data_IF_389725405721
#
_entry.id   IF_389725405721
#
_cell.length_a   1.000
_cell.length_b   1.000
_cell.length_c   1.000
_cell.angle_alpha   90.00
_cell.angle_beta   90.00
_cell.angle_gamma   90.00
#
_symmetry.space_group_name_H-M   'P 1'
#
loop_
_entity.id
_entity.type
_entity.pdbx_description
1 polymer ?
#
# COMPACT_ATOMS: atom_id res chain seq x y z
N UNK A 1 9.86 27.94 -29.93
CA UNK A 1 9.13 27.18 -28.52
C UNK A 1 9.08 25.86 -28.57
N UNK A 2 9.80 24.90 -28.25
CA UNK A 2 9.27 23.70 -28.40
C UNK A 2 8.14 23.23 -27.56
N UNK A 3 7.07 22.44 -28.08
CA UNK A 3 6.00 22.15 -27.57
C UNK A 3 5.87 21.39 -26.52
N UNK A 4 6.34 21.48 -25.40
CA UNK A 4 6.14 20.56 -24.07
C UNK A 4 5.22 19.69 -23.92
N UNK A 5 4.65 18.47 -24.79
CA UNK A 5 3.48 17.65 -24.84
C UNK A 5 3.55 17.04 -22.93
N UNK A 6 3.02 17.73 -22.17
CA UNK A 6 3.10 16.95 -21.03
C UNK A 6 2.47 15.82 -20.83
N UNK A 7 2.95 14.31 -21.24
CA UNK A 7 2.15 13.58 -20.82
C UNK A 7 1.32 13.12 -19.79
N UNK A 8 0.14 13.51 -19.55
CA UNK A 8 -0.63 13.47 -18.58
C UNK A 8 -0.95 12.08 -17.78
N UNK A 9 -0.75 10.96 -18.59
CA UNK A 9 -0.91 9.68 -18.02
C UNK A 9 0.95 8.89 -18.05
N UNK A 10 0.93 9.21 -17.05
CA UNK A 10 2.55 8.42 -16.41
C UNK A 10 2.74 6.70 -16.57
N UNK A 11 3.22 5.92 -17.09
CA UNK A 11 3.75 4.01 -17.27
C UNK A 11 3.16 3.45 -16.01
N UNK A 12 3.40 4.11 -14.68
CA UNK A 12 2.80 3.91 -13.56
C UNK A 12 1.05 3.73 -13.62
N UNK A 13 0.26 4.68 -14.05
CA UNK A 13 -0.99 4.64 -14.02
C UNK A 13 -1.28 3.71 -14.56
N UNK A 14 -0.78 3.36 -15.97
CA UNK A 14 -1.17 2.34 -17.12
C UNK A 14 -0.68 0.75 -15.99
N UNK A 15 0.41 0.69 -15.74
CA UNK A 15 0.33 -0.55 -14.95
C UNK A 15 -0.69 -0.75 -13.46
N UNK A 16 -0.93 0.24 -12.91
CA UNK A 16 -2.13 0.40 -11.98
C UNK A 16 -3.46 -0.49 -12.67
N UNK A 17 -3.63 0.26 -13.72
CA UNK A 17 -5.06 -0.11 -14.48
C UNK A 17 -4.93 -1.39 -14.78
N UNK A 18 -3.63 -1.93 -15.03
CA UNK A 18 -4.12 -3.38 -15.83
C UNK A 18 -4.17 -4.29 -14.33
N UNK A 19 -3.11 -3.97 -13.48
CA UNK A 19 -3.08 -4.92 -12.35
C UNK A 19 -4.17 -5.09 -11.33
N UNK A 20 -5.13 -3.81 -11.65
CA UNK A 20 -6.49 -3.86 -11.28
C UNK A 20 -7.17 -4.48 -12.05
N UNK A 21 -7.38 -4.08 -13.44
CA UNK A 21 -8.33 -5.14 -13.99
C UNK A 21 -7.77 -6.44 -14.03
N UNK A 22 -6.68 -7.10 -14.20
CA UNK A 22 -6.25 -8.36 -13.86
C UNK A 22 -6.73 -9.14 -11.85
N UNK A 23 -6.64 -8.44 -11.33
CA UNK A 23 -7.31 -8.67 -9.77
C UNK A 23 -8.80 -8.79 -10.23
N UNK A 24 -9.37 -7.77 -10.76
CA UNK A 24 -11.11 -8.08 -11.01
C UNK A 24 -11.11 -9.18 -11.74
N UNK A 25 -10.76 -9.52 -12.66
CA UNK A 25 -10.97 -10.60 -13.50
C UNK A 25 -10.26 -12.19 -12.76
N UNK A 26 -9.90 -11.99 -11.67
CA UNK A 26 -8.85 -13.63 -10.44
C UNK A 26 -10.59 -13.39 -9.74
N UNK A 27 -10.53 -12.04 -9.21
CA UNK A 27 -12.08 -12.52 -8.57
C UNK A 27 -13.39 -12.60 -9.14
N UNK A 28 -13.44 -12.61 -10.34
CA UNK A 28 -14.59 -12.79 -11.57
C UNK A 28 -14.33 -14.51 -11.47
N UNK A 29 -13.72 -15.07 -11.92
CA UNK A 29 -13.29 -16.22 -12.06
C UNK A 29 -13.39 -17.28 -10.32
N UNK A 30 -12.86 -16.68 -9.31
CA UNK A 30 -12.97 -17.24 -8.34
C UNK A 30 -14.84 -17.16 -7.76
N UNK A 31 -15.51 -16.29 -8.03
CA UNK A 31 -17.19 -15.92 -7.57
C UNK A 31 -16.57 -14.96 -6.41
N UNK A 32 -15.77 -14.62 -6.07
CA UNK A 32 -15.39 -13.92 -5.02
C UNK A 32 -15.39 -12.57 -5.12
N UNK A 33 -15.68 -11.31 -4.28
CA UNK A 33 -15.26 -9.74 -4.60
C UNK A 33 -13.92 -9.44 -4.85
N UNK A 34 -13.36 -8.95 -5.88
CA UNK A 34 -12.21 -8.80 -5.80
C UNK A 34 -11.48 -7.53 -5.14
N UNK A 35 -12.23 -7.05 -4.09
CA UNK A 35 -11.89 -5.60 -3.39
C UNK A 35 -10.61 -5.42 -2.58
N UNK A 36 -10.47 -6.50 -1.67
CA UNK A 36 -9.41 -6.16 -1.17
C UNK A 36 -7.94 -6.51 -2.25
N UNK A 37 -7.73 -7.28 -2.95
CA UNK A 37 -7.05 -7.61 -4.26
C UNK A 37 -6.71 -6.36 -5.24
N UNK A 38 -7.89 -6.04 -5.46
CA UNK A 38 -7.85 -4.52 -6.59
C UNK A 38 -7.23 -3.51 -5.11
N UNK A 39 -7.86 -3.17 -3.72
CA UNK A 39 -6.85 -1.92 -3.56
C UNK A 39 -5.28 -2.29 -2.97
N UNK A 40 -5.03 -3.74 -2.80
CA UNK A 40 -3.56 -4.22 -2.54
C UNK A 40 -2.99 -3.65 -3.69
N UNK A 41 -3.33 -3.87 -5.22
CA UNK A 41 -2.34 -3.47 -6.11
C UNK A 41 -2.64 -2.18 -6.56
N UNK A 42 -3.42 -1.07 -6.54
CA UNK A 42 -3.05 0.44 -6.33
C UNK A 42 -1.78 0.32 -5.12
N UNK A 43 -2.16 0.18 -4.12
CA UNK A 43 -1.28 0.75 -3.02
C UNK A 43 -0.05 0.01 -3.45
N UNK A 44 0.34 -1.09 -3.90
CA UNK A 44 1.18 -1.72 -3.80
C UNK A 44 2.34 -1.47 -5.55
N UNK A 45 1.53 -0.55 -6.56
CA UNK A 45 2.51 -0.28 -7.47
C UNK A 45 2.87 0.65 -7.26
N UNK A 46 4.60 0.99 -7.32
CA UNK A 46 4.80 2.31 -6.93
C UNK A 46 5.95 2.94 -8.32
N UNK A 47 6.39 4.19 -8.13
CA UNK A 47 7.09 4.23 -9.05
C UNK A 47 8.59 3.39 -9.98
N UNK A 48 9.15 2.38 -9.07
CA UNK A 48 10.44 2.27 -9.55
C UNK A 48 10.36 0.40 -8.69
N UNK A 49 10.09 -0.49 -9.87
CA UNK A 49 10.54 -2.28 -9.51
C UNK A 49 10.50 -2.48 -8.15
N UNK A 50 11.86 -1.76 -7.42
CA UNK A 50 12.51 -2.27 -6.64
C UNK A 50 11.22 -1.54 -5.27
N UNK A 51 11.11 -0.24 -5.37
CA UNK A 51 9.77 -0.07 -4.73
C UNK A 51 9.02 -0.45 -4.32
N UNK A 52 8.36 -1.07 -5.76
CA UNK A 52 7.17 -2.04 -5.48
C UNK A 52 7.30 -2.93 -5.34
N UNK A 53 8.13 -3.70 -4.96
CA UNK A 53 8.69 -5.11 -4.48
C UNK A 53 8.41 -5.16 -3.08
N UNK A 54 9.09 -3.80 -2.33
CA UNK A 54 9.45 -3.46 -0.99
C UNK A 54 8.28 -3.22 -0.66
N UNK A 55 7.18 -2.21 -0.92
CA UNK A 55 5.64 -2.14 -0.73
C UNK A 55 4.94 -3.40 -0.47
N UNK A 56 5.49 -4.13 -2.02
CA UNK A 56 4.59 -5.44 -2.03
C UNK A 56 4.70 -6.62 -0.91
N UNK A 57 6.27 -6.65 -0.78
CA UNK A 57 6.92 -7.48 0.86
C UNK A 57 6.11 -6.79 1.92
N UNK A 58 6.14 -5.25 2.80
CA UNK A 58 5.86 -5.25 3.56
C UNK A 58 4.22 -5.30 3.23
N UNK A 59 3.66 -5.07 2.75
CA UNK A 59 1.88 -5.37 2.50
C UNK A 59 1.43 -6.25 2.72
N UNK A 60 2.24 -7.52 2.42
CA UNK A 60 2.31 -9.17 2.59
C UNK A 60 2.53 -9.58 3.64
N UNK A 61 3.67 -9.21 4.40
CA UNK A 61 3.86 -9.19 6.27
C UNK A 61 2.99 -8.60 6.68
N UNK A 62 2.75 -7.58 6.35
CA UNK A 62 1.42 -6.76 7.54
C UNK A 62 0.33 -7.47 7.65
N UNK A 63 -0.14 -8.24 6.68
CA UNK A 63 -1.32 -8.55 6.37
C UNK A 63 -1.24 -9.94 6.68
N UNK A 64 0.02 -10.75 6.74
CA UNK A 64 0.16 -12.37 7.57
C UNK A 64 0.20 -11.87 8.72
N UNK A 65 0.88 -10.76 9.48
CA UNK A 65 1.12 -10.44 11.05
C UNK A 65 -0.38 -10.64 11.48
N UNK A 66 -0.97 -9.17 11.08
CA UNK A 66 -2.00 -8.60 11.37
C UNK A 66 -3.24 -9.85 11.65
N UNK A 67 -3.00 -10.45 10.56
CA UNK A 67 -3.96 -11.47 10.19
C UNK A 67 -3.80 -13.20 11.58
N UNK A 68 -3.21 -13.26 11.51
CA UNK A 68 -2.32 -13.96 12.37
C UNK A 68 -2.60 -13.59 13.89
N UNK A 69 -2.20 -12.58 14.29
CA UNK A 69 -2.48 -11.78 15.80
C UNK A 69 -3.98 -12.08 15.98
N UNK A 70 -4.79 -11.48 14.81
CA UNK A 70 -6.33 -11.32 15.19
C UNK A 70 -6.91 -12.84 15.20
N UNK A 71 -6.11 -14.02 14.15
CA UNK A 71 -7.19 -15.11 14.27
C UNK A 71 -6.73 -15.61 15.83
N UNK A 72 -5.50 -15.25 16.64
CA UNK A 72 -4.93 -16.20 17.83
C UNK A 72 -5.71 -15.37 19.05
N UNK A 73 -6.11 -14.23 18.83
CA UNK A 73 -6.41 -13.57 19.89
C UNK A 73 -8.51 -13.55 19.57
N UNK A 74 -8.35 -14.03 18.53
CA UNK A 74 -10.06 -14.58 18.34
C UNK A 74 -10.54 -15.95 19.02
N UNK A 75 -9.46 -16.86 18.67
CA UNK A 75 -9.93 -18.16 19.51
C UNK A 75 -9.35 -18.31 20.72
N UNK A 76 -8.62 -17.30 21.34
CA UNK A 76 -8.28 -17.17 22.42
C UNK A 76 -9.61 -16.45 23.59
N UNK A 77 -10.35 -15.54 22.67
CA UNK A 77 -11.55 -15.02 23.38
C UNK A 77 -12.65 -16.44 23.38
N UNK A 78 -12.92 -16.65 22.41
CA UNK A 78 -13.37 -17.91 22.42
C UNK A 78 -12.93 -19.17 23.24
N UNK A 79 -11.90 -19.41 23.60
CA UNK A 79 -11.79 -20.61 24.82
C UNK A 79 -11.87 -20.34 25.93
N UNK A 80 -11.63 -18.97 26.14
CA UNK A 80 -11.93 -18.19 27.50
C UNK A 80 -13.73 -17.51 27.45
N UNK A 81 -14.15 -18.17 27.02
CA UNK A 81 -15.93 -17.61 26.73
C UNK A 81 -16.43 -16.33 27.00
N UNK A 82 -15.02 -15.45 27.08
CA UNK A 82 -15.05 -14.32 27.30
C UNK A 82 -15.74 -13.17 26.00
N UNK A 83 -17.02 -13.75 25.07
CA UNK A 83 -16.67 -13.73 24.29
C UNK A 83 -17.75 -11.76 23.99
N UNK A 84 -18.65 -12.14 25.28
CA UNK A 84 -19.76 -11.29 25.33
C UNK A 84 -19.22 -10.19 26.39
N UNK A 85 -17.82 -9.78 26.74
CA UNK A 85 -17.00 -8.81 27.81
C UNK A 85 -16.64 -7.95 27.15
N UNK A 86 -17.06 -7.40 26.39
CA UNK A 86 -16.69 -6.06 25.49
C UNK A 86 -15.60 -5.23 26.05
N UNK A 87 -15.55 -4.88 27.19
CA UNK A 87 -14.18 -4.40 27.87
C UNK A 87 -13.18 -5.08 27.83
N UNK A 88 -13.49 -6.40 28.06
CA UNK A 88 -12.21 -7.30 28.55
C UNK A 88 -11.91 -7.62 26.70
N UNK A 89 -12.18 -7.35 25.69
CA UNK A 89 -12.28 -7.51 24.79
C UNK A 89 -11.10 -6.42 24.35
N UNK A 90 -11.64 -5.10 24.48
CA UNK A 90 -11.02 -4.09 23.91
C UNK A 90 -10.04 -3.43 24.67
N UNK A 91 -9.91 -4.17 25.92
CA UNK A 91 -8.71 -4.26 26.62
C UNK A 91 -7.58 -5.45 25.95
N UNK A 92 -7.85 -6.35 25.68
CA UNK A 92 -6.81 -7.37 25.61
C UNK A 92 -6.51 -6.80 23.55
N UNK A 93 -7.22 -6.28 23.07
CA UNK A 93 -6.94 -6.23 21.47
C UNK A 93 -5.74 -4.79 21.53
N UNK A 94 -6.44 -3.53 22.80
CA UNK A 94 -5.33 -2.69 22.74
C UNK A 94 -4.14 -3.20 23.35
N UNK A 95 -3.89 -4.17 24.51
CA UNK A 95 -2.80 -4.49 24.61
C UNK A 95 -2.03 -5.52 23.55
N UNK A 96 -2.64 -6.21 23.23
CA UNK A 96 -2.15 -6.97 22.07
C UNK A 96 -1.23 -6.07 20.78
N UNK A 97 -1.92 -4.69 20.45
CA UNK A 97 -1.12 -3.68 19.73
C UNK A 97 0.30 -3.96 19.87
N UNK A 98 0.83 -3.73 21.12
CA UNK A 98 2.40 -3.41 21.71
C UNK A 98 3.09 -4.54 21.00
N UNK A 99 2.60 -6.28 21.06
CA UNK A 99 3.21 -6.88 20.82
C UNK A 99 3.49 -7.16 19.26
N UNK A 100 2.44 -6.51 19.16
CA UNK A 100 2.35 -6.42 17.51
C UNK A 100 2.96 -5.54 16.57
N UNK A 101 3.04 -4.30 17.46
CA UNK A 101 4.04 -3.25 16.49
C UNK A 101 5.81 -4.00 16.81
N UNK A 102 6.06 -4.58 18.02
CA UNK A 102 7.29 -5.08 18.42
C UNK A 102 8.06 -6.34 17.53
N UNK A 103 6.80 -6.95 17.12
CA UNK A 103 7.13 -8.08 15.93
C UNK A 103 7.45 -7.74 14.79
N UNK A 104 6.71 -6.47 13.89
CA UNK A 104 7.00 -5.63 12.86
C UNK A 104 8.55 -4.71 12.98
N UNK A 105 8.85 -4.25 13.75
CA UNK A 105 10.22 -3.96 14.35
C UNK A 105 11.24 -5.04 14.48
N UNK A 106 10.83 -5.95 14.65
CA UNK A 106 11.71 -7.42 14.51
C UNK A 106 12.21 -7.79 13.34
N UNK A 107 10.94 -7.55 13.08
CA UNK A 107 10.81 -8.19 11.02
C UNK A 107 11.38 -6.97 10.42
N UNK A 108 12.41 -5.92 11.02
CA UNK A 108 13.06 -4.85 10.10
C UNK A 108 12.24 -4.04 9.06
N UNK A 109 11.06 -4.43 9.23
CA UNK A 109 9.80 -3.36 8.34
C UNK A 109 9.04 -2.97 8.96
N UNK A 110 9.32 -1.62 9.53
CA UNK A 110 8.38 -0.69 10.35
C UNK A 110 7.47 -0.01 9.75
N UNK A 111 7.60 -0.12 8.15
CA UNK A 111 6.46 0.33 7.28
C UNK A 111 5.15 -0.56 7.28
N UNK A 112 5.49 -1.85 7.75
CA UNK A 112 4.53 -3.11 7.79
C UNK A 112 3.17 -2.87 9.13
N UNK A 113 4.29 -2.06 10.10
CA UNK A 113 3.81 -2.35 11.52
C UNK A 113 1.80 -1.53 11.70
N UNK A 114 1.64 -0.37 11.03
CA UNK A 114 0.18 0.36 10.92
C UNK A 114 -0.68 -0.42 9.87
N UNK A 115 -0.23 -1.14 8.89
CA UNK A 115 -1.36 -2.01 8.42
C UNK A 115 -1.55 -3.43 9.04
N UNK A 116 -0.24 -4.14 9.67
CA UNK A 116 -0.77 -4.78 10.47
C UNK A 116 -1.82 -4.14 12.20
N UNK A 117 -1.29 -3.41 12.10
CA UNK A 117 -2.41 -3.00 13.41
C UNK A 117 -3.67 -3.02 12.69
N UNK A 118 -4.10 -2.08 11.20
CA UNK A 118 -5.37 -2.00 10.83
C UNK A 118 -5.73 -3.54 10.39
N UNK A 119 -5.47 -4.31 9.89
CA UNK A 119 -5.34 -5.99 9.38
C UNK A 119 -6.27 -6.52 10.80
N UNK A 120 -5.22 -6.41 11.96
CA UNK A 120 -5.87 -7.00 13.20
C UNK A 120 -6.84 -6.43 14.19
N UNK A 121 -7.31 -5.06 13.86
CA UNK A 121 -8.09 -4.29 14.33
C UNK A 121 -9.30 -4.65 13.38
N UNK A 122 -9.49 -4.93 11.92
CA UNK A 122 -10.55 -5.52 10.79
C UNK A 122 -10.85 -7.05 11.44
N UNK A 123 -9.92 -7.56 11.82
CA UNK A 123 -10.19 -9.33 12.34
C UNK A 123 -11.14 -9.38 13.87
N UNK A 124 -10.28 -8.45 14.88
CA UNK A 124 -10.68 -8.24 15.98
C UNK A 124 -12.53 -7.87 16.66
N UNK A 125 -12.47 -6.34 15.77
CA UNK A 125 -13.53 -5.22 15.79
C UNK A 125 -14.73 -6.04 15.08
N UNK A 126 -14.39 -6.09 13.71
CA UNK A 126 -15.37 -5.64 12.83
C UNK A 126 -15.84 -7.75 12.34
N UNK A 127 -16.97 -7.51 13.32
CA UNK A 127 -17.65 -9.24 13.56
C UNK A 127 -18.60 -8.60 12.74
N UNK A 128 -18.73 -8.99 11.05
CA UNK A 128 -19.75 -9.31 10.21
C UNK A 128 -20.80 -10.67 10.87
N UNK A 129 -21.85 -10.25 10.79
CA UNK A 129 -22.95 -11.12 11.92
C UNK A 129 -22.71 -12.32 10.83
N UNK A 130 -22.76 -12.83 9.92
CA UNK A 130 -22.98 -13.90 9.10
C UNK A 130 -21.59 -14.49 8.75
N UNK A 131 -20.75 -14.67 8.94
CA UNK A 131 -18.94 -15.07 9.02
C UNK A 131 -18.36 -15.84 9.78
N UNK A 132 -18.06 -16.95 10.07
CA UNK A 132 -17.17 -16.91 10.80
C UNK A 132 -15.58 -15.79 10.96
N UNK A 133 -15.55 -14.69 11.85
CA UNK A 133 -14.28 -13.80 11.76
C UNK A 133 -13.40 -14.19 10.77
N UNK A 134 -12.70 -16.00 12.01
CA UNK A 134 -11.27 -16.51 11.22
C UNK A 134 -11.39 -16.20 9.49
N UNK A 135 -12.56 -16.90 9.13
CA UNK A 135 -13.03 -17.31 7.78
C UNK A 135 -12.58 -15.89 6.82
N UNK A 136 -13.68 -15.08 7.58
CA UNK A 136 -13.22 -13.49 6.98
C UNK A 136 -11.52 -12.94 6.78
N UNK A 137 -11.07 -13.31 7.99
CA UNK A 137 -9.85 -12.89 7.73
C UNK A 137 -8.71 -13.97 6.68
N UNK A 138 -9.00 -14.95 6.72
CA UNK A 138 -8.28 -15.69 5.96
C UNK A 138 -8.08 -15.34 4.25
N UNK A 139 -9.51 -15.32 4.25
CA UNK A 139 -10.17 -14.82 2.51
C UNK A 139 -9.55 -13.32 2.50
N UNK A 140 -9.42 -12.54 3.29
CA UNK A 140 -9.21 -10.89 3.16
C UNK A 140 -7.63 -11.24 3.14
N UNK A 141 -6.88 -11.34 3.52
CA UNK A 141 -5.44 -12.28 3.95
C UNK A 141 -4.59 -12.99 2.08
N UNK A 142 -5.38 -13.73 2.05
CA UNK A 142 -5.75 -14.78 0.18
C UNK A 142 -5.88 -13.65 -0.09
N UNK A 143 -7.00 -13.08 -0.68
CA UNK A 143 -7.34 -11.91 -1.60
C UNK A 143 -5.66 -10.39 -1.74
N UNK A 144 -5.64 -10.02 -0.38
CA UNK A 144 -4.74 -9.22 -0.25
C UNK A 144 -3.36 -9.83 -0.80
N UNK A 145 -2.89 -11.15 -0.35
CA UNK A 145 -1.43 -11.21 -1.10
C UNK A 145 -2.04 -12.12 -2.70
N UNK A 146 -3.18 -12.59 -3.58
CA UNK A 146 -2.98 -12.50 -4.53
C UNK A 146 -2.95 -11.06 -5.84
N UNK A 147 -3.49 -10.11 -4.76
CA UNK A 147 -3.41 -9.07 -5.77
C UNK A 147 -1.85 -8.32 -5.24
N UNK A 148 -0.88 -8.27 -4.58
CA UNK A 148 0.19 -8.12 -4.22
C UNK A 148 1.05 -8.62 -5.55
N UNK A 149 1.13 -10.19 -5.23
CA UNK A 149 1.16 -11.23 -6.61
C UNK A 149 1.12 -10.80 -7.96
N UNK A 150 -0.15 -10.16 -8.18
CA UNK A 150 -0.28 -9.66 -9.32
C UNK A 150 0.20 -8.61 -9.65
N UNK A 151 0.41 -7.43 -8.69
CA UNK A 151 1.13 -6.42 -9.04
C UNK A 151 2.55 -6.36 -9.10
N UNK A 152 3.36 -7.43 -8.48
CA UNK A 152 4.67 -7.85 -8.43
C UNK A 152 4.79 -8.41 -10.13
N UNK A 153 4.21 -9.25 -10.60
CA UNK A 153 3.88 -10.08 -11.81
C UNK A 153 4.06 -8.84 -12.90
N UNK A 154 3.26 -7.68 -12.91
CA UNK A 154 2.54 -6.60 -13.97
C UNK A 154 3.88 -5.88 -13.91
N UNK A 155 4.14 -5.59 -12.73
CA UNK A 155 5.18 -4.52 -12.61
C UNK A 155 6.48 -4.83 -13.25
N UNK A 156 7.11 -6.47 -12.95
CA UNK A 156 8.25 -6.89 -13.21
C UNK A 156 7.76 -7.08 -15.15
N UNK A 157 6.64 -7.75 -15.85
CA UNK A 157 6.83 -8.00 -17.05
C UNK A 157 6.91 -6.66 -17.69
N UNK A 158 6.15 -5.48 -17.12
CA UNK A 158 6.84 -4.17 -17.80
C UNK A 158 7.75 -3.35 -17.18
N UNK A 159 8.89 -3.53 -17.14
CA UNK A 159 10.01 -2.72 -16.18
C UNK A 159 9.95 -1.50 -16.97
N UNK A 160 10.04 -0.12 -16.38
CA UNK A 160 9.91 1.10 -16.72
C UNK A 160 10.84 1.68 -16.29
N UNK A 161 12.46 2.07 -16.98
CA UNK A 161 13.05 2.80 -16.50
C UNK A 161 13.02 4.22 -16.50
N UNK A 162 12.60 5.33 -15.54
CA UNK A 162 12.28 6.32 -15.87
C UNK A 162 13.60 7.23 -16.70
N UNK A 163 14.07 7.46 -17.82
CA UNK A 163 14.52 8.49 -18.16
C UNK A 163 15.19 9.44 -17.16
N UNK A 164 16.65 9.53 -17.13
CA UNK A 164 16.86 10.59 -16.00
C UNK A 164 16.19 12.05 -17.00
N UNK A 165 15.57 12.86 -15.74
CA UNK A 165 15.63 13.91 -15.87
C UNK A 165 16.46 14.80 -16.70
N UNK A 166 16.81 15.54 -17.65
CA UNK A 166 18.12 16.15 -17.90
C UNK A 166 17.80 17.38 -17.25
N UNK A 167 18.54 17.44 -16.36
CA UNK A 167 19.17 18.45 -15.64
C UNK A 167 19.06 20.10 -16.65
N UNK A 168 17.73 20.75 -16.63
CA UNK A 168 17.73 21.94 -17.14
C UNK A 168 19.23 22.68 -16.48
N UNK A 169 20.40 22.73 -16.94
CA UNK A 169 21.00 23.69 -16.78
C UNK A 169 21.01 24.99 -16.28
N UNK A 170 21.71 25.54 -14.74
CA UNK A 170 20.86 26.22 -14.38
C UNK A 170 21.15 27.60 -14.93
N UNK A 171 19.91 28.39 -14.65
CA UNK A 171 19.79 29.64 -15.84
C UNK A 171 21.02 30.23 -15.63
N UNK A 172 21.72 31.12 -16.85
CA UNK A 172 22.51 31.66 -16.43
C UNK A 172 22.10 33.32 -15.60
N UNK A 173 22.75 33.52 -14.35
CA UNK A 173 22.32 34.74 -14.18
C UNK A 173 22.61 35.83 -14.99
N UNK A 174 21.15 36.94 -15.29
CA UNK A 174 21.32 38.21 -15.61
C UNK A 174 22.81 39.14 -15.94
N UNK A 175 23.30 39.07 -16.76
CA UNK A 175 24.58 40.34 -17.35
C UNK A 175 23.48 41.28 -16.92
N UNK A 176 24.15 41.91 -15.64
CA UNK A 176 23.93 43.38 -15.38
C UNK A 176 25.16 44.39 -16.13
N UNK A 177 24.72 44.84 -17.29
CA UNK A 177 25.00 46.01 -18.17
C UNK A 177 23.77 46.46 -18.79
N UNK A 178 23.33 47.86 -19.00
CA UNK A 178 24.20 49.09 -18.34
C UNK A 178 23.35 49.87 -18.29
N UNK A 179 23.62 50.94 -16.98
CA UNK A 179 22.53 51.94 -16.62
C UNK A 179 23.85 53.39 -16.55
N UNK A 180 24.35 53.68 -17.91
CA UNK A 180 25.01 55.41 -17.99
C UNK A 180 23.39 56.41 -18.38
N UNK A 181 23.44 57.03 -17.47
CA UNK A 181 22.42 58.12 -18.14
C UNK A 181 23.19 59.48 -19.26
N UNK A 182 22.40 59.13 -20.49
CA UNK A 182 22.23 60.34 -21.33
C UNK A 182 22.06 61.59 -20.62
N UNK A 183 23.50 62.52 -20.85
CA UNK A 183 22.88 63.81 -20.43
C UNK A 183 22.46 64.21 -21.71
N UNK A 184 21.66 65.34 -21.66
CA UNK A 184 20.80 66.44 -21.85
C UNK A 184 21.47 67.36 -23.06
N UNK A 185 20.77 67.18 -24.33
CA UNK A 185 21.68 68.07 -25.72
C UNK A 185 20.10 68.93 -25.61
N UNK A 186 20.73 70.26 -25.78
CA UNK A 186 19.82 71.30 -26.22
C UNK A 186 18.31 71.59 -26.04
#
# INVERSE_FOLDING_TARGET
MPKQRHHWVGMRMVKTVIAVFICGIFGYVRGEPAFYSMIAAVICMQNSTDKTITSSVNRAIGTLVGGLYGIIILYGLEFFHAENLDLLRYTLVSLTIIPLIRTALVLKRPSSASLSCVVFLCVTVNHNTDSSPALFALQRMVDTLAGVAVTCVIDLLLPYHPKPEEVAAPAEPPSTTDTTPKEPKT
#
